data_IF_641941133964
#
_entry.id   IF_641941133964
#
_cell.length_a   1.000
_cell.length_b   1.000
_cell.length_c   1.000
_cell.angle_alpha   90.00
_cell.angle_beta   90.00
_cell.angle_gamma   90.00
#
_symmetry.space_group_name_H-M   'P 1'
#
loop_
_entity.id
_entity.type
_entity.pdbx_description
1 polymer ?
#
# COMPACT_ATOMS: atom_id res chain seq x y z
N UNK A 1 2.29 3.65 -1.92
CA UNK A 1 3.70 3.50 -2.41
C UNK A 1 4.79 4.00 -2.81
N UNK A 2 4.58 5.42 -2.74
CA UNK A 2 6.32 6.24 -2.82
C UNK A 2 7.29 5.58 -1.52
N UNK A 3 6.81 5.67 -0.77
CA UNK A 3 7.58 5.27 0.67
C UNK A 3 7.88 3.93 0.72
N UNK A 4 7.45 3.03 0.30
CA UNK A 4 8.09 1.67 0.73
C UNK A 4 8.62 1.02 -0.95
N UNK A 5 8.86 1.77 -1.92
CA UNK A 5 9.58 1.86 -2.90
C UNK A 5 10.82 0.65 -3.15
N UNK A 6 11.69 2.03 -1.40
CA UNK A 6 12.98 1.72 -0.99
C UNK A 6 13.15 0.08 -1.00
N UNK A 7 11.91 -0.96 -0.36
CA UNK A 7 12.09 -1.97 -0.33
C UNK A 7 12.44 -3.07 -1.60
N UNK A 8 11.73 -2.58 -2.68
CA UNK A 8 11.60 -3.45 -3.56
C UNK A 8 13.18 -2.82 -4.49
N UNK A 9 13.71 -1.61 -4.25
CA UNK A 9 14.42 -0.92 -5.29
C UNK A 9 15.86 -1.36 -4.80
N UNK A 10 16.32 -1.39 -3.09
CA UNK A 10 17.58 -2.96 -2.84
C UNK A 10 17.96 -3.60 -3.64
N UNK A 11 16.79 -4.53 -4.15
CA UNK A 11 16.99 -5.26 -4.94
C UNK A 11 17.70 -5.11 -6.18
N UNK A 12 17.88 -3.93 -6.79
CA UNK A 12 17.87 -3.83 -8.15
C UNK A 12 19.49 -3.37 -8.41
N UNK A 13 20.26 -3.91 -9.45
CA UNK A 13 21.54 -3.98 -9.96
C UNK A 13 21.35 -2.60 -10.61
N UNK A 14 20.44 -1.69 -10.56
CA UNK A 14 20.94 -0.38 -11.26
C UNK A 14 19.96 0.53 -11.44
N UNK A 15 20.02 1.67 -11.12
CA UNK A 15 18.95 3.29 -10.80
C UNK A 15 17.88 3.03 -11.94
N UNK A 16 18.62 2.59 -13.19
CA UNK A 16 18.24 2.77 -14.69
C UNK A 16 16.98 1.82 -14.81
N UNK A 17 17.03 0.64 -14.05
CA UNK A 17 16.59 -0.39 -14.06
C UNK A 17 14.88 -0.49 -13.41
N UNK A 18 14.51 0.64 -12.41
CA UNK A 18 13.56 0.87 -11.59
C UNK A 18 12.92 2.07 -12.23
N UNK A 19 13.33 3.09 -12.91
CA UNK A 19 13.07 4.42 -13.61
C UNK A 19 12.03 3.78 -14.97
N UNK A 20 12.31 3.08 -15.92
CA UNK A 20 11.31 2.60 -16.84
C UNK A 20 10.11 1.72 -16.46
N UNK A 21 10.58 0.69 -15.49
CA UNK A 21 9.48 0.08 -15.29
C UNK A 21 7.99 0.84 -15.03
N UNK A 22 8.31 1.67 -13.97
CA UNK A 22 7.38 2.30 -13.03
C UNK A 22 6.91 3.58 -13.80
N UNK A 23 7.92 4.16 -14.72
CA UNK A 23 6.96 5.69 -15.54
C UNK A 23 6.09 4.46 -16.63
N UNK A 24 6.45 3.36 -17.27
CA UNK A 24 5.48 2.70 -18.05
C UNK A 24 4.71 1.94 -17.75
N UNK A 25 4.85 0.90 -16.37
CA UNK A 25 3.54 -0.17 -15.96
C UNK A 25 2.24 0.50 -15.29
N UNK A 26 2.91 1.96 -14.47
CA UNK A 26 1.94 2.85 -13.93
C UNK A 26 0.90 3.20 -14.27
N UNK A 27 1.18 4.27 -15.19
CA UNK A 27 0.35 4.39 -16.18
C UNK A 27 -0.71 3.65 -17.24
N UNK A 28 -0.13 3.16 -17.45
CA UNK A 28 -0.65 2.36 -18.41
C UNK A 28 -1.26 0.99 -17.89
N UNK A 29 -1.16 0.57 -16.50
CA UNK A 29 -1.82 -0.65 -15.80
C UNK A 29 -2.93 0.56 -15.59
N UNK A 30 -2.95 1.34 -14.67
CA UNK A 30 -4.10 2.35 -14.57
C UNK A 30 -4.88 2.60 -15.27
N UNK A 31 -4.42 3.16 -16.14
CA UNK A 31 -5.37 3.33 -17.55
C UNK A 31 -5.87 2.35 -18.05
N UNK A 32 -5.54 1.27 -18.15
CA UNK A 32 -6.15 -0.46 -19.06
C UNK A 32 -7.04 -0.63 -18.01
N UNK A 33 -6.87 -0.35 -16.64
CA UNK A 33 -7.49 -1.10 -15.40
C UNK A 33 -8.98 -0.39 -15.73
N UNK A 34 -8.97 1.20 -15.67
CA UNK A 34 -9.62 2.12 -15.45
C UNK A 34 -10.89 2.50 -16.28
N UNK A 35 -10.28 2.06 -17.81
CA UNK A 35 -10.74 1.88 -19.22
C UNK A 35 -11.94 0.96 -18.81
N UNK A 36 -11.74 -0.14 -18.54
CA UNK A 36 -12.47 -1.22 -18.48
C UNK A 36 -13.09 -1.21 -17.40
N UNK A 37 -13.15 -0.91 -16.14
CA UNK A 37 -14.11 -0.25 -15.05
C UNK A 37 -15.37 0.30 -15.68
N UNK A 38 -14.67 1.38 -16.61
CA UNK A 38 -15.85 2.63 -17.12
C UNK A 38 -15.93 1.69 -18.35
N UNK A 39 -16.18 1.15 -18.77
CA UNK A 39 -17.04 0.00 -19.75
C UNK A 39 -18.00 -0.95 -19.27
N UNK A 40 -17.60 -1.56 -18.08
CA UNK A 40 -18.03 -2.58 -17.37
C UNK A 40 -19.66 -1.58 -16.73
N UNK A 41 -19.16 -0.62 -15.71
CA UNK A 41 -19.76 0.35 -15.25
C UNK A 41 -20.81 1.13 -16.45
N UNK A 42 -20.36 1.52 -17.83
CA UNK A 42 -21.26 1.66 -18.12
C UNK A 42 -22.07 0.90 -19.13
N UNK A 43 -21.79 -0.30 -19.10
CA UNK A 43 -23.01 -1.26 -19.47
C UNK A 43 -23.70 -1.60 -18.72
N UNK A 44 -23.43 -1.62 -17.56
CA UNK A 44 -24.31 -2.09 -16.44
C UNK A 44 -25.81 -0.77 -16.31
N UNK A 45 -25.34 0.36 -16.86
CA UNK A 45 -26.07 1.24 -16.85
C UNK A 45 -27.35 0.62 -18.23
N UNK A 46 -26.84 0.13 -19.23
CA UNK A 46 -27.76 -0.40 -19.89
C UNK A 46 -28.58 -1.59 -19.50
N UNK A 47 -27.73 -2.41 -19.31
CA UNK A 47 -28.49 -3.42 -18.73
C UNK A 47 -29.49 -3.39 -17.55
N UNK A 48 -29.49 -2.93 -16.52
CA UNK A 48 -30.23 -2.68 -15.23
C UNK A 48 -30.28 -1.61 -15.28
N UNK A 49 -30.47 -0.04 -15.77
CA UNK A 49 -31.12 1.31 -15.36
C UNK A 49 -30.33 1.65 -14.90
N UNK A 50 -29.36 1.01 -13.27
CA UNK A 50 -28.25 2.06 -12.69
C UNK A 50 -27.18 1.47 -13.29
N UNK A 51 -26.39 2.43 -12.64
CA UNK A 51 -25.05 2.23 -12.82
C UNK A 51 -23.91 1.95 -11.32
N UNK A 52 -23.05 0.40 -12.05
CA UNK A 52 -22.75 -0.25 -10.65
C UNK A 52 -21.23 0.19 -10.23
N UNK A 53 -20.88 0.97 -9.76
CA UNK A 53 -19.26 1.01 -9.64
C UNK A 53 -18.33 -0.03 -9.11
N UNK A 54 -19.06 -0.52 -8.23
CA UNK A 54 -18.43 -2.03 -7.48
C UNK A 54 -19.01 -2.93 -8.10
N UNK A 55 -17.61 -4.03 -8.42
CA UNK A 55 -17.65 -4.87 -9.80
C UNK A 55 -18.24 -6.21 -8.59
N UNK A 56 -17.84 -6.42 -7.27
CA UNK A 56 -18.60 -7.25 -6.47
C UNK A 56 -20.02 -7.09 -6.35
N UNK A 57 -20.34 -5.72 -6.67
CA UNK A 57 -21.88 -5.82 -6.11
C UNK A 57 -22.65 -6.16 -7.55
N UNK A 58 -21.76 -5.77 -8.91
CA UNK A 58 -22.05 -6.06 -10.62
C UNK A 58 -22.25 -7.57 -10.34
N UNK A 59 -21.12 -8.62 -9.64
CA UNK A 59 -21.62 -9.82 -9.91
C UNK A 59 -22.62 -10.61 -8.86
N UNK A 60 -22.98 -9.73 -7.54
CA UNK A 60 -24.09 -10.11 -6.97
C UNK A 60 -25.01 -10.27 -7.79
N UNK A 61 -25.66 -9.11 -8.69
CA UNK A 61 -26.21 -8.75 -9.38
C UNK A 61 -26.73 -9.71 -10.47
N UNK A 62 -25.37 -10.18 -11.30
CA UNK A 62 -25.55 -11.29 -12.09
C UNK A 62 -26.10 -13.01 -11.29
N UNK A 63 -26.47 -12.86 -10.14
CA UNK A 63 -26.61 -13.79 -9.53
C UNK A 63 -28.16 -14.07 -8.82
N UNK A 64 -28.92 -12.47 -8.89
CA UNK A 64 -30.30 -12.06 -8.33
C UNK A 64 -31.13 -12.74 -9.58
N UNK A 65 -32.39 -13.03 -9.23
CA UNK A 65 -33.39 -13.46 -10.10
C UNK A 65 -33.03 -14.95 -11.05
N UNK A 66 -32.59 -16.41 -10.12
CA UNK A 66 -32.67 -17.31 -10.77
C UNK A 66 -31.64 -17.78 -11.80
N UNK A 67 -30.57 -17.35 -11.42
CA UNK A 67 -29.40 -17.79 -12.45
C UNK A 67 -29.31 -19.03 -12.82
N UNK A 68 -29.18 -19.21 -14.19
CA UNK A 68 -28.54 -20.42 -15.00
C UNK A 68 -27.15 -20.78 -14.69
N UNK A 69 -27.29 -22.41 -14.60
CA UNK A 69 -25.48 -23.11 -14.13
C UNK A 69 -24.71 -22.64 -14.57
N UNK A 70 -24.59 -22.10 -16.15
CA UNK A 70 -23.32 -21.22 -16.44
C UNK A 70 -23.41 -20.16 -15.89
N UNK A 71 -23.85 -19.50 -15.68
CA UNK A 71 -24.08 -17.85 -15.08
C UNK A 71 -23.47 -18.12 -13.36
N UNK A 72 -23.69 -19.25 -12.86
CA UNK A 72 -23.27 -18.90 -11.21
C UNK A 72 -21.08 -19.51 -11.50
N UNK A 73 -21.08 -20.73 -12.39
CA UNK A 73 -20.20 -21.10 -12.70
C UNK A 73 -18.98 -19.67 -13.39
N UNK A 74 -19.62 -19.19 -14.14
CA UNK A 74 -18.90 -17.70 -14.55
C UNK A 74 -18.20 -16.85 -13.37
N UNK A 75 -19.76 -16.41 -12.95
CA UNK A 75 -19.80 -15.79 -11.51
C UNK A 75 -18.15 -16.46 -10.76
N UNK A 76 -18.10 -17.35 -10.04
CA UNK A 76 -17.22 -18.12 -9.50
C UNK A 76 -15.52 -17.83 -10.03
N UNK A 77 -15.53 -18.16 -11.40
CA UNK A 77 -14.68 -17.51 -11.98
C UNK A 77 -13.82 -16.35 -11.98
N UNK A 78 -14.44 -15.78 -12.26
CA UNK A 78 -14.66 -14.52 -12.10
C UNK A 78 -14.30 -14.20 -10.59
N UNK A 79 -15.03 -14.31 -9.46
CA UNK A 79 -14.93 -13.84 -8.47
C UNK A 79 -13.57 -14.26 -7.65
N UNK A 80 -13.06 -15.53 -7.91
CA UNK A 80 -11.61 -16.56 -7.84
C UNK A 80 -10.80 -15.72 -8.72
N UNK A 81 -10.56 -14.97 -9.43
CA UNK A 81 -9.64 -13.91 -10.10
C UNK A 81 -9.65 -13.07 -9.60
N UNK A 82 -10.77 -12.45 -8.72
CA UNK A 82 -10.52 -10.95 -8.20
C UNK A 82 -9.93 -11.76 -6.86
N UNK A 83 -10.23 -12.53 -6.08
CA UNK A 83 -9.71 -12.93 -4.65
C UNK A 83 -8.16 -13.37 -5.14
N UNK A 84 -7.54 -13.89 -6.26
CA UNK A 84 -6.27 -13.81 -6.30
C UNK A 84 -5.57 -13.18 -6.79
N UNK A 85 -5.87 -12.04 -7.48
CA UNK A 85 -5.66 -10.36 -7.47
C UNK A 85 -5.40 -9.70 -6.06
N UNK A 86 -6.16 -9.62 -5.37
CA UNK A 86 -6.26 -8.76 -4.19
C UNK A 86 -5.21 -9.88 -3.29
N UNK A 87 -5.25 -10.92 -3.50
CA UNK A 87 -4.22 -11.25 -2.36
C UNK A 87 -2.53 -11.24 -2.80
N UNK A 88 -2.55 -11.43 -4.44
CA UNK A 88 -1.38 -10.46 -4.98
C UNK A 88 -0.72 -9.17 -4.67
N UNK A 89 -2.11 -8.75 -4.95
CA UNK A 89 -1.41 -7.12 -4.72
C UNK A 89 -1.49 -6.94 -3.11
N UNK A 90 -2.15 -7.46 -2.02
CA UNK A 90 -1.89 -7.33 -0.56
C UNK A 90 -0.33 -8.12 -0.16
N UNK A 91 -0.16 -9.25 -0.67
CA UNK A 91 1.10 -9.59 -0.58
C UNK A 91 2.20 -8.78 -1.21
N UNK A 92 2.54 -7.80 -2.39
CA UNK A 92 2.94 -6.98 -2.69
C UNK A 92 3.37 -5.85 -1.89
N UNK A 93 1.81 -5.26 -1.90
CA UNK A 93 2.12 -3.80 -1.87
C UNK A 93 2.33 -3.30 -0.27
N UNK A 94 1.65 -4.67 0.92
CA UNK A 94 1.46 -4.84 2.09
C UNK A 94 2.45 -5.38 2.81
N UNK A 95 2.58 -6.81 2.55
CA UNK A 95 2.92 -7.49 3.57
C UNK A 95 4.73 -7.73 3.65
N UNK A 96 5.48 -6.99 2.22
CA UNK A 96 6.54 -7.21 2.12
C UNK A 96 7.48 -5.88 2.85
N UNK A 97 6.44 -5.28 2.81
CA UNK A 97 6.80 -3.73 3.35
C UNK A 97 6.89 -3.78 4.99
N UNK A 98 5.48 -4.52 5.52
CA UNK A 98 5.46 -4.79 6.98
C UNK A 98 6.38 -5.66 7.31
N UNK A 99 6.79 -6.60 6.58
CA UNK A 99 8.00 -7.73 7.21
C UNK A 99 9.13 -6.85 7.11
N UNK A 100 9.30 -5.88 6.76
CA UNK A 100 10.58 -5.22 6.64
C UNK A 100 10.59 -4.24 7.88
N UNK A 101 9.59 -4.16 7.71
CA UNK A 101 9.41 -2.92 9.24
C UNK A 101 9.92 -3.49 10.57
N UNK A 102 8.80 -4.66 10.74
CA UNK A 102 8.76 -5.40 11.96
C UNK A 102 10.25 -5.99 11.61
N UNK A 103 10.84 -6.15 10.64
CA UNK A 103 12.22 -6.88 11.10
C UNK A 103 13.28 -5.88 11.23
N UNK A 104 13.27 -4.74 10.82
CA UNK A 104 14.46 -3.90 11.49
C UNK A 104 13.82 -3.30 12.58
N UNK A 105 13.02 -3.77 13.39
CA UNK A 105 12.62 -3.18 14.40
C UNK A 105 12.93 -4.37 15.67
N UNK A 106 12.98 -4.81 15.49
CA UNK A 106 12.85 -6.36 16.46
C UNK A 106 13.86 -7.59 15.58
N UNK A 107 15.23 -7.15 15.24
CA UNK A 107 15.58 -8.28 14.36
C UNK A 107 16.12 -9.26 15.14
N UNK A 108 16.76 -9.72 15.83
CA UNK A 108 16.71 -10.72 17.00
C UNK A 108 15.39 -11.72 16.84
N UNK A 109 14.02 -11.46 17.21
CA UNK A 109 12.87 -11.73 17.41
C UNK A 109 11.93 -11.74 16.05
N UNK A 110 12.23 -11.12 15.23
CA UNK A 110 11.66 -11.25 14.44
C UNK A 110 12.27 -11.58 12.99
N UNK A 111 11.71 -12.47 11.84
CA UNK A 111 11.85 -12.64 10.37
C UNK A 111 10.59 -12.46 9.54
N UNK A 112 10.55 -12.28 8.37
CA UNK A 112 9.64 -12.29 7.34
C UNK A 112 8.63 -13.04 7.43
N UNK A 113 9.03 -14.03 7.67
CA UNK A 113 7.43 -14.67 8.00
C UNK A 113 7.28 -14.78 9.13
N UNK A 114 7.84 -14.73 10.46
CA UNK A 114 6.85 -13.95 11.87
C UNK A 114 6.22 -12.86 11.89
N UNK A 115 6.93 -11.76 10.76
CA UNK A 115 6.17 -10.45 10.88
C UNK A 115 4.91 -10.51 9.98
N UNK A 116 4.97 -11.53 9.02
CA UNK A 116 3.61 -11.63 8.22
C UNK A 116 2.75 -12.20 8.64
N UNK A 117 2.70 -13.38 9.62
CA UNK A 117 1.69 -13.40 10.74
C UNK A 117 1.28 -12.36 11.39
N UNK A 118 1.91 -12.06 12.29
CA UNK A 118 1.90 -10.96 12.94
C UNK A 118 0.57 -9.74 12.18
N UNK A 119 1.27 -8.99 10.95
CA UNK A 119 0.96 -8.30 10.22
C UNK A 119 -0.82 -8.94 10.13
N UNK A 120 -0.78 -10.16 9.58
CA UNK A 120 -2.32 -10.56 8.81
C UNK A 120 -3.03 -10.83 10.29
N UNK A 121 -2.49 -11.12 11.31
CA UNK A 121 -3.37 -11.37 12.82
C UNK A 121 -3.93 -9.45 13.04
N UNK A 122 -2.90 -8.47 13.24
CA UNK A 122 -2.93 -7.08 13.21
C UNK A 122 -4.33 -6.73 12.27
N UNK A 123 -4.00 -6.83 10.71
CA UNK A 123 -4.71 -6.59 9.66
C UNK A 123 -6.22 -6.56 10.28
N UNK A 124 -6.50 -8.05 10.56
CA UNK A 124 -8.15 -9.17 11.12
C UNK A 124 -8.28 -8.21 12.46
N UNK A 125 -7.79 -8.09 12.98
CA UNK A 125 -8.17 -7.01 14.36
C UNK A 125 -8.49 -6.04 14.16
N UNK A 126 -8.32 -5.31 13.21
CA UNK A 126 -8.31 -3.99 12.55
C UNK A 126 -10.00 -3.50 12.64
N UNK A 127 -10.56 -5.01 12.37
CA UNK A 127 -11.66 -4.94 11.25
C UNK A 127 -12.45 -4.50 10.34
N UNK A 128 -10.95 -3.95 9.07
CA UNK A 128 -11.68 -3.41 7.69
C UNK A 128 -12.46 -3.03 7.43
N UNK A 129 -13.72 -3.71 7.32
CA UNK A 129 -15.02 -4.54 6.99
C UNK A 129 -15.98 -3.36 7.62
N UNK A 130 -15.67 -2.62 9.09
CA UNK A 130 -16.02 -1.92 9.30
C UNK A 130 -15.76 -0.05 9.15
N UNK A 131 -15.03 -0.24 8.71
CA UNK A 131 -14.03 1.25 7.70
C UNK A 131 -14.82 0.98 6.71
N UNK A 132 -14.84 -0.32 5.91
CA UNK A 132 -15.99 0.60 4.70
C UNK A 132 -17.57 0.56 4.78
N UNK A 133 -17.95 0.40 6.09
CA UNK A 133 -19.11 -0.08 6.13
C UNK A 133 -19.92 1.86 5.82
N UNK A 134 -19.41 2.64 6.16
CA UNK A 134 -19.05 4.13 5.99
C UNK A 134 -18.63 5.13 4.90
N UNK A 135 -19.06 5.20 3.70
CA UNK A 135 -18.07 5.75 2.59
C UNK A 135 -17.86 7.18 3.32
N UNK A 136 -18.13 8.30 4.05
CA UNK A 136 -17.74 9.16 4.21
C UNK A 136 -16.95 9.48 5.59
N UNK A 137 -16.40 8.33 6.34
CA UNK A 137 -15.78 8.16 7.52
C UNK A 137 -14.58 7.31 6.63
N UNK A 138 -14.55 6.49 5.81
CA UNK A 138 -13.51 6.36 4.69
C UNK A 138 -12.52 6.92 4.09
N UNK A 139 -13.15 7.90 3.20
CA UNK A 139 -12.63 9.30 2.81
C UNK A 139 -11.80 9.70 3.32
N UNK A 140 -12.87 10.25 4.75
CA UNK A 140 -11.58 11.30 5.80
C UNK A 140 -10.46 10.43 6.26
N UNK A 141 -10.58 9.28 6.66
CA UNK A 141 -9.14 8.63 7.19
C UNK A 141 -8.54 8.87 6.15
N UNK A 142 -8.52 7.76 4.91
CA UNK A 142 -7.65 8.43 3.47
C UNK A 142 -7.09 9.08 3.75
N UNK A 143 -8.00 10.30 3.57
CA UNK A 143 -7.23 11.52 3.48
C UNK A 143 -6.51 12.07 4.61
N UNK A 144 -6.75 11.99 5.71
CA UNK A 144 -5.95 12.60 6.70
C UNK A 144 -4.80 11.73 7.13
N UNK A 145 -4.74 10.23 6.65
CA UNK A 145 -3.52 9.37 6.68
C UNK A 145 -2.32 9.62 5.56
N UNK A 146 -3.24 10.03 4.50
CA UNK A 146 -2.36 10.50 3.08
C UNK A 146 -1.70 11.62 3.10
N UNK A 147 -2.31 12.78 4.09
CA UNK A 147 -1.47 13.61 4.86
C UNK A 147 -0.26 14.03 5.86
N UNK A 148 -0.64 12.81 6.74
CA UNK A 148 0.34 12.60 8.02
C UNK A 148 1.36 11.80 6.80
N UNK A 149 1.58 10.27 6.17
CA UNK A 149 2.46 10.18 5.54
C UNK A 149 3.51 11.08 4.67
N UNK A 150 2.42 11.67 4.25
CA UNK A 150 3.05 13.21 2.81
C UNK A 150 4.33 14.23 3.99
N UNK A 151 3.66 14.12 4.75
CA UNK A 151 4.77 15.11 5.93
C UNK A 151 5.94 14.55 6.62
N UNK A 152 6.17 13.01 6.92
CA UNK A 152 7.27 11.87 7.18
C UNK A 152 8.13 12.27 5.95
N UNK A 153 7.04 12.02 4.63
CA UNK A 153 8.16 11.69 3.02
C UNK A 153 8.02 12.98 2.78
N UNK A 154 8.15 14.18 3.24
CA UNK A 154 8.58 15.94 3.66
C UNK A 154 10.27 15.57 4.21
N UNK A 155 9.71 15.22 5.12
CA UNK A 155 11.09 15.25 6.25
C UNK A 155 12.31 14.74 5.61
N UNK A 156 11.97 13.18 5.29
CA UNK A 156 12.67 12.12 4.72
C UNK A 156 13.28 12.78 3.27
N UNK A 157 12.50 13.33 2.56
CA UNK A 157 13.42 13.95 1.58
C UNK A 157 14.19 14.98 1.64
N UNK A 158 13.89 16.06 2.56
CA UNK A 158 14.35 17.31 2.97
C UNK A 158 15.91 16.63 3.54
N UNK A 159 15.96 15.73 4.85
CA UNK A 159 17.05 15.47 5.60
C UNK A 159 18.02 15.13 4.26
N UNK A 160 17.27 13.53 3.30
CA UNK A 160 18.30 13.15 2.22
C UNK A 160 18.91 14.02 1.26
N UNK A 161 18.31 15.10 1.14
CA UNK A 161 18.75 15.72 -0.72
C UNK A 161 18.87 16.88 -0.25
N UNK A 162 18.53 17.77 0.64
CA UNK A 162 19.12 19.36 1.62
C UNK A 162 20.44 19.14 2.28
N UNK A 163 20.03 18.42 3.75
CA UNK A 163 20.95 18.54 4.46
C UNK A 163 21.77 17.57 4.53
N UNK A 164 22.02 16.11 4.02
CA UNK A 164 22.45 14.97 3.88
C UNK A 164 23.76 15.29 2.91
N UNK A 165 22.85 15.59 1.64
CA UNK A 165 23.63 16.23 0.26
C UNK A 165 23.37 14.70 -0.59
N UNK A 166 22.80 13.53 -0.50
CA UNK A 166 22.78 12.47 -0.68
C UNK A 166 24.04 11.37 -0.30
N UNK A 167 24.67 11.91 1.27
CA UNK A 167 25.36 10.88 1.60
C UNK A 167 24.71 10.31 3.07
N UNK A 168 24.97 9.28 3.20
CA UNK A 168 24.64 8.28 4.01
C UNK A 168 26.05 7.20 4.32
N UNK A 169 26.08 7.50 5.85
CA UNK A 169 27.43 6.21 6.19
C UNK A 169 25.99 4.73 6.93
N UNK A 170 26.15 3.85 5.93
CA UNK A 170 25.52 2.60 6.32
C UNK A 170 26.20 2.19 7.61
N UNK A 171 27.55 2.02 8.01
CA UNK A 171 27.66 1.20 9.17
C UNK A 171 27.12 2.41 10.25
N UNK A 172 26.89 3.49 10.23
CA UNK A 172 26.50 4.11 11.63
C UNK A 172 25.00 3.78 11.48
N UNK A 173 24.34 3.82 10.32
CA UNK A 173 22.89 3.54 10.37
C UNK A 173 22.78 2.05 11.11
N UNK A 174 23.45 0.91 11.02
CA UNK A 174 23.01 -0.19 11.80
C UNK A 174 23.89 -0.41 13.15
N UNK A 175 24.47 0.84 13.96
CA UNK A 175 24.93 1.34 15.22
C UNK A 175 23.93 1.68 16.20
N UNK A 176 23.75 1.01 16.84
CA UNK A 176 23.22 1.51 18.20
C UNK A 176 23.62 2.23 19.10
N UNK A 177 25.34 2.71 18.85
CA UNK A 177 26.22 3.25 19.70
C UNK A 177 25.52 4.70 20.02
N UNK A 178 25.83 4.84 21.73
CA UNK A 178 25.55 6.58 21.65
C UNK A 178 25.81 7.85 21.11
N UNK A 179 27.10 6.91 21.12
CA UNK A 179 28.01 8.28 20.38
C UNK A 179 27.67 8.32 18.72
N UNK A 180 27.06 7.77 18.04
CA UNK A 180 26.59 7.29 16.40
C UNK A 180 25.93 8.31 15.83
N UNK A 181 26.55 8.88 14.84
CA UNK A 181 26.06 9.74 14.15
C UNK A 181 24.42 10.40 13.79
N UNK A 182 24.00 9.05 14.12
CA UNK A 182 22.53 8.91 14.36
C UNK A 182 21.45 8.93 15.57
N UNK A 183 22.10 8.74 16.40
CA UNK A 183 21.74 8.21 17.55
C UNK A 183 20.75 9.67 18.34
N UNK A 184 21.47 10.70 17.96
CA UNK A 184 20.58 11.49 18.68
C UNK A 184 20.48 12.24 20.27
N UNK A 185 19.03 12.35 21.00
CA UNK A 185 18.81 12.15 21.83
C UNK A 185 18.50 10.97 22.29
N UNK A 186 18.72 9.90 22.89
CA UNK A 186 18.06 8.45 23.07
C UNK A 186 17.93 7.93 22.18
N UNK A 187 18.24 7.92 20.76
CA UNK A 187 17.37 7.15 19.30
C UNK A 187 16.63 8.24 18.91
N UNK A 188 16.10 9.33 19.07
CA UNK A 188 15.25 10.46 18.50
C UNK A 188 15.77 11.54 18.06
N UNK A 189 15.62 12.14 17.04
CA UNK A 189 15.77 13.31 16.42
C UNK A 189 14.31 14.05 16.98
N UNK A 190 14.68 15.15 17.66
CA UNK A 190 13.22 15.62 18.65
C UNK A 190 12.93 17.18 16.96
N UNK A 191 13.94 17.10 16.53
CA UNK A 191 14.00 18.32 15.28
C UNK A 191 12.89 18.09 14.15
N UNK A 192 13.31 16.97 13.90
CA UNK A 192 12.34 16.02 12.84
C UNK A 192 11.20 15.41 12.91
N UNK A 193 10.98 15.66 14.59
CA UNK A 193 9.30 14.99 14.58
C UNK A 193 8.51 15.89 14.99
N UNK A 194 9.20 17.17 15.78
CA UNK A 194 8.84 18.56 15.33
C UNK A 194 8.33 19.03 14.04
N UNK A 195 8.97 18.66 13.19
CA UNK A 195 8.72 19.22 11.56
C UNK A 195 7.83 18.79 11.25
N UNK A 196 7.92 16.97 11.19
CA UNK A 196 6.57 16.63 11.21
C UNK A 196 5.23 17.04 11.46
N UNK A 197 4.99 17.26 13.01
CA UNK A 197 3.89 17.83 13.46
C UNK A 197 3.38 19.16 13.16
N UNK A 198 4.70 20.05 12.84
CA UNK A 198 4.59 21.56 12.52
C UNK A 198 3.73 21.56 10.94
N UNK A 199 4.35 20.21 9.86
CA UNK A 199 3.17 20.47 8.53
C UNK A 199 1.74 19.21 9.25
N UNK A 200 1.52 19.30 9.74
CA UNK A 200 0.12 18.07 9.66
C UNK A 200 -0.77 19.33 10.56
#
# INVERSE_FOLDING_TARGET
MIVNNSDYTRFASQPSVIFWPQMIAIPLGFSLTSFIGLIVGSSSKVIYGKEIWNPLELLNTFLDNMPSSATRVGVFFISLSFCLAQLGVNIAANSISAGCDLTAICPKYLNMRRSGYICSIVGLCICPWQLLSNSSSFISYLSAYSTFVSAIAGVMFSDYYFVRRQHLDMNELYSASSEGLYYYTFGINWRASLLTLLEY
#
